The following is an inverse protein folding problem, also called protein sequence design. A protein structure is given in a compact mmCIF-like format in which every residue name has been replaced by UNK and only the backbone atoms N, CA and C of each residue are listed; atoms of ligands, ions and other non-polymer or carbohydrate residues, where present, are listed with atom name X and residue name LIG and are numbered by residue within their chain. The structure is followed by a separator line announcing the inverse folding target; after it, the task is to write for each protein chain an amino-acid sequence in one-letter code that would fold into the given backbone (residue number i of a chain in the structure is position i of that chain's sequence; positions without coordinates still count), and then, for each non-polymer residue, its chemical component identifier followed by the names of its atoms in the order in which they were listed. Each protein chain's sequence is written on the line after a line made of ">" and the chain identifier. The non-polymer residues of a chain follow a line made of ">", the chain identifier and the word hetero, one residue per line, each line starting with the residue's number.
data_IF_027145140783
#
_entry.id   IF_027145140783
#
_cell.length_a   1.000
_cell.length_b   1.000
_cell.length_c   1.000
_cell.angle_alpha   90.00
_cell.angle_beta   90.00
_cell.angle_gamma   90.00
#
_symmetry.space_group_name_H-M   'P 1'
#
loop_
_entity.id
_entity.type
_entity.pdbx_description
1 polymer ?
#
# COMPACT_ATOMS: atom_id res chain seq x y z
N UNK A 1 -20.36 25.81 -50.92
CA UNK A 1 -22.01 25.92 -50.82
C UNK A 1 -22.52 25.08 -51.27
N UNK A 2 -23.83 24.56 -50.29
CA UNK A 2 -24.37 24.85 -50.17
C UNK A 2 -25.64 24.79 -51.68
N UNK A 3 -27.31 24.21 -50.94
CA UNK A 3 -27.37 23.64 -49.62
C UNK A 3 -29.59 22.48 -50.30
N UNK A 4 -29.39 22.34 -48.91
CA UNK A 4 -30.69 21.02 -49.15
C UNK A 4 -32.51 22.34 -49.64
N UNK A 5 -33.38 21.72 -49.86
CA UNK A 5 -34.80 22.23 -49.69
C UNK A 5 -35.81 20.94 -49.46
N UNK A 6 -36.66 21.67 -48.47
CA UNK A 6 -37.85 20.50 -47.65
C UNK A 6 -39.02 21.12 -48.59
N UNK A 7 -40.25 21.24 -48.24
CA UNK A 7 -40.76 19.95 -46.68
C UNK A 7 -42.37 19.42 -47.02
N UNK A 8 -43.07 19.05 -46.93
CA UNK A 8 -43.78 18.86 -45.44
C UNK A 8 -44.73 17.69 -44.98
N UNK A 9 -45.29 16.74 -43.81
CA UNK A 9 -45.43 18.07 -42.90
C UNK A 9 -46.49 16.76 -42.04
N UNK A 10 -46.59 17.71 -40.30
CA UNK A 10 -47.78 17.62 -39.84
C UNK A 10 -48.47 16.64 -39.54
N UNK A 11 -48.37 16.06 -37.96
CA UNK A 11 -49.60 15.38 -36.91
C UNK A 11 -49.97 16.48 -36.43
N UNK A 12 -50.84 15.64 -35.69
CA UNK A 12 -50.80 15.48 -34.07
C UNK A 12 -51.51 14.62 -33.01
N UNK A 13 -50.51 14.07 -31.73
CA UNK A 13 -51.07 13.75 -30.79
C UNK A 13 -51.51 12.17 -30.34
N UNK A 14 -51.43 12.08 -29.03
CA UNK A 14 -51.50 10.71 -28.25
C UNK A 14 -52.31 10.68 -27.30
N UNK A 15 -52.42 9.64 -26.88
CA UNK A 15 -53.13 8.73 -25.70
C UNK A 15 -52.58 7.71 -25.14
N UNK A 16 -52.64 7.40 -23.77
CA UNK A 16 -52.36 6.51 -22.84
C UNK A 16 -53.54 5.18 -22.45
N UNK A 17 -53.57 3.69 -21.95
CA UNK A 17 -54.19 2.32 -21.47
C UNK A 17 -54.35 3.01 -20.05
N UNK A 18 -55.85 2.26 -19.53
CA UNK A 18 -55.76 0.76 -18.81
C UNK A 18 -57.30 -0.18 -19.65
N UNK A 19 -57.36 -1.39 -18.35
CA UNK A 19 -56.74 -1.59 -17.23
C UNK A 19 -56.52 -3.28 -17.30
N UNK A 20 -55.99 -3.60 -15.98
CA UNK A 20 -56.03 -5.57 -15.66
C UNK A 20 -57.17 -5.63 -15.04
N UNK A 21 -57.31 -7.24 -15.11
CA UNK A 21 -58.12 -7.89 -13.85
C UNK A 21 -57.17 -8.97 -13.30
N UNK A 22 -57.51 -9.70 -12.03
CA UNK A 22 -56.85 -10.61 -10.90
C UNK A 22 -57.99 -11.27 -10.99
N UNK A 23 -57.08 -12.79 -10.75
CA UNK A 23 -58.07 -14.15 -9.75
C UNK A 23 -57.80 -15.42 -10.42
N UNK A 24 -57.95 -15.97 -9.35
CA UNK A 24 -57.20 -17.89 -9.66
C UNK A 24 -57.98 -18.77 -10.00
N UNK A 25 -58.27 -19.93 -9.74
CA UNK A 25 -57.06 -20.79 -9.04
C UNK A 25 -56.49 -21.96 -9.29
N UNK A 26 -54.97 -22.72 -9.32
CA UNK A 26 -54.44 -24.09 -9.04
C UNK A 26 -54.42 -24.62 -9.83
N UNK A 27 -53.23 -25.88 -9.95
CA UNK A 27 -52.90 -26.35 -9.10
C UNK A 27 -51.39 -26.66 -8.91
N UNK A 28 -50.49 -27.10 -7.92
CA UNK A 28 -49.07 -27.27 -7.90
C UNK A 28 -48.59 -28.81 -8.62
N UNK A 29 -47.30 -28.61 -9.48
CA UNK A 29 -45.84 -29.40 -9.12
C UNK A 29 -44.71 -29.21 -9.45
N UNK A 30 -43.55 -29.89 -9.04
CA UNK A 30 -42.33 -29.51 -9.23
C UNK A 30 -41.52 -28.33 -8.71
N UNK A 31 -41.32 -27.99 -7.72
CA UNK A 31 -40.36 -27.29 -6.95
C UNK A 31 -39.07 -28.94 -6.49
N UNK A 32 -37.83 -28.34 -7.25
CA UNK A 32 -36.68 -29.50 -6.59
C UNK A 32 -35.78 -29.14 -7.74
N UNK A 33 -36.06 -28.72 -9.16
CA UNK A 33 -35.43 -28.52 -9.89
C UNK A 33 -33.79 -27.61 -10.35
N UNK A 34 -34.14 -26.27 -9.96
CA UNK A 34 -33.50 -25.31 -9.66
C UNK A 34 -32.49 -24.91 -8.87
N UNK A 35 -32.53 -25.33 -7.62
CA UNK A 35 -31.68 -25.13 -6.25
C UNK A 35 -30.83 -26.14 -6.34
N UNK A 36 -30.98 -27.47 -6.99
CA UNK A 36 -29.28 -27.89 -7.76
C UNK A 36 -28.27 -27.47 -8.96
N UNK A 37 -28.79 -26.37 -9.62
CA UNK A 37 -27.97 -25.38 -10.56
C UNK A 37 -27.62 -24.29 -9.66
N UNK A 38 -28.32 -23.26 -9.34
CA UNK A 38 -28.05 -22.23 -7.85
C UNK A 38 -26.84 -22.88 -6.74
N UNK A 39 -27.27 -24.34 -6.74
CA UNK A 39 -26.23 -24.91 -5.58
C UNK A 39 -25.16 -25.10 -6.10
N UNK A 40 -24.92 -25.53 -6.95
CA UNK A 40 -23.37 -25.97 -7.96
C UNK A 40 -22.61 -25.01 -8.74
N UNK A 41 -23.53 -23.48 -8.61
CA UNK A 41 -22.75 -22.44 -8.75
C UNK A 41 -22.68 -21.23 -7.66
N UNK A 42 -23.50 -21.75 -6.40
CA UNK A 42 -22.91 -21.60 -5.08
C UNK A 42 -21.65 -22.26 -5.02
N UNK A 43 -21.27 -23.40 -5.17
CA UNK A 43 -20.14 -24.35 -4.67
C UNK A 43 -18.86 -23.29 -5.51
N UNK A 44 -19.52 -23.56 -6.60
CA UNK A 44 -18.19 -22.77 -7.77
C UNK A 44 -17.78 -21.30 -7.35
N UNK A 45 -18.67 -20.40 -6.95
CA UNK A 45 -18.27 -19.26 -6.11
C UNK A 45 -17.30 -19.68 -4.49
N UNK A 46 -17.91 -20.60 -4.27
CA UNK A 46 -17.65 -20.64 -2.50
C UNK A 46 -15.79 -21.10 -3.49
N UNK A 47 -15.52 -22.07 -4.32
CA UNK A 47 -14.64 -22.95 -4.67
C UNK A 47 -13.84 -21.77 -5.12
N UNK A 48 -13.92 -20.94 -6.21
CA UNK A 48 -13.27 -19.65 -6.58
C UNK A 48 -12.55 -18.78 -5.35
N UNK A 49 -13.38 -18.34 -4.58
CA UNK A 49 -13.33 -17.37 -3.42
C UNK A 49 -12.64 -18.62 -2.19
N UNK A 50 -12.60 -19.71 -2.51
CA UNK A 50 -11.73 -20.63 -1.13
C UNK A 50 -10.02 -20.92 -2.41
N UNK A 51 -9.93 -20.86 -3.41
CA UNK A 51 -8.76 -20.46 -4.02
C UNK A 51 -7.83 -18.95 -3.78
N UNK A 52 -8.87 -18.12 -3.82
CA UNK A 52 -8.77 -16.57 -3.56
C UNK A 52 -8.28 -16.40 -2.17
N UNK A 53 -9.01 -17.45 -1.45
CA UNK A 53 -8.73 -17.46 -0.45
C UNK A 53 -6.65 -18.42 0.40
N UNK A 54 -6.53 -18.94 0.01
CA UNK A 54 -5.52 -19.29 0.10
C UNK A 54 -4.34 -18.79 -0.47
N UNK A 55 -4.65 -18.55 -1.62
CA UNK A 55 -3.97 -17.30 -2.23
C UNK A 55 -3.87 -15.76 -1.42
N UNK A 56 -4.87 -15.63 -0.72
CA UNK A 56 -4.65 -14.36 0.41
C UNK A 56 -4.00 -14.96 1.59
N UNK A 57 -3.90 -16.41 1.81
CA UNK A 57 -3.80 -17.20 3.33
C UNK A 57 -2.22 -17.10 3.22
N UNK A 58 -1.57 -17.26 2.35
CA UNK A 58 0.03 -17.43 1.39
C UNK A 58 0.36 -15.77 1.58
N UNK A 59 -0.36 -14.71 1.13
CA UNK A 59 -0.26 -13.49 1.35
C UNK A 59 0.15 -13.11 2.45
N UNK A 60 -0.67 -13.26 3.59
CA UNK A 60 -1.47 -12.68 5.04
C UNK A 60 0.27 -13.73 6.09
N UNK A 61 1.18 -14.31 5.29
CA UNK A 61 2.23 -14.75 5.94
C UNK A 61 3.53 -14.17 6.85
N UNK A 62 3.50 -13.03 6.32
CA UNK A 62 5.14 -12.77 6.71
C UNK A 62 5.10 -10.72 6.83
N UNK A 63 3.68 -10.38 7.60
CA UNK A 63 3.63 -9.18 8.01
C UNK A 63 3.18 -8.79 9.37
N UNK A 64 3.15 -8.76 10.45
CA UNK A 64 3.11 -8.62 11.59
C UNK A 64 4.08 -9.46 12.43
N UNK A 65 4.80 -9.73 13.55
CA UNK A 65 5.02 -8.69 14.90
C UNK A 65 5.48 -7.94 15.50
N UNK A 66 4.84 -6.90 15.62
CA UNK A 66 5.46 -5.54 16.66
C UNK A 66 7.14 -5.34 17.14
N UNK A 67 7.40 -4.25 16.98
CA UNK A 67 8.25 -3.43 17.96
C UNK A 67 7.46 -2.51 19.10
N UNK A 68 6.81 -2.67 19.95
CA UNK A 68 6.12 -2.01 20.97
C UNK A 68 7.33 -2.23 21.92
N UNK A 69 8.32 -1.70 22.43
CA UNK A 69 9.90 -2.28 23.35
C UNK A 69 10.31 -1.41 24.19
N UNK A 70 10.88 -0.29 23.44
CA UNK A 70 11.80 1.07 23.58
C UNK A 70 11.46 1.63 25.07
N UNK A 71 10.19 1.62 25.19
CA UNK A 71 9.74 2.68 26.69
C UNK A 71 9.60 1.53 27.89
N UNK A 72 9.82 0.60 27.86
CA UNK A 72 9.83 -0.40 28.71
C UNK A 72 11.63 -0.44 29.07
N UNK A 73 12.80 -0.59 27.93
CA UNK A 73 13.84 -0.94 28.16
C UNK A 73 14.35 0.51 28.48
N UNK A 74 14.01 1.82 28.39
CA UNK A 74 14.77 2.79 29.04
C UNK A 74 14.20 2.76 30.67
N UNK A 75 13.18 2.64 31.09
CA UNK A 75 12.73 2.80 32.66
C UNK A 75 13.55 1.75 33.41
N UNK A 76 13.87 0.46 32.50
CA UNK A 76 14.89 -0.63 33.64
C UNK A 76 16.01 0.16 33.13
N UNK A 77 16.36 1.08 32.27
CA UNK A 77 18.05 1.02 31.96
C UNK A 77 18.35 2.29 32.72
N UNK A 78 17.57 3.15 33.05
CA UNK A 78 17.82 4.46 34.03
C UNK A 78 17.68 3.87 35.52
N UNK A 79 16.82 3.28 35.64
CA UNK A 79 17.01 2.51 37.30
C UNK A 79 18.20 1.95 37.43
N UNK A 80 19.03 1.27 36.96
CA UNK A 80 20.41 0.77 36.75
C UNK A 80 21.59 2.14 36.63
N UNK A 81 21.02 2.78 36.05
CA UNK A 81 22.52 3.78 36.03
C UNK A 81 22.22 4.75 37.21
N UNK A 82 20.94 4.86 38.06
CA UNK A 82 20.51 5.35 39.15
C UNK A 82 21.38 4.95 40.41
N UNK A 83 21.51 3.35 40.10
CA UNK A 83 22.28 1.87 40.98
C UNK A 83 23.87 2.65 40.96
N UNK A 84 24.59 2.40 40.18
CA UNK A 84 25.41 3.00 39.94
C UNK A 84 26.42 4.23 40.43
N UNK A 85 25.67 5.33 40.39
CA UNK A 85 26.09 6.33 40.66
C UNK A 85 26.34 6.94 42.05
N UNK A 86 26.01 5.75 43.53
CA UNK A 86 26.03 5.88 44.54
C UNK A 86 27.14 5.64 45.29
N UNK A 87 28.48 4.92 44.56
CA UNK A 87 29.74 4.72 45.14
C UNK A 87 30.58 5.56 44.54
N UNK A 88 31.12 6.54 44.72
CA UNK A 88 32.73 7.55 44.48
C UNK A 88 32.95 7.89 45.22
N UNK A 89 34.70 7.40 45.78
CA UNK A 89 35.44 8.33 46.47
C UNK A 89 36.44 8.86 45.31
N UNK A 90 37.11 9.97 45.37
CA UNK A 90 38.09 10.90 43.81
C UNK A 90 39.10 10.15 44.62
N UNK A 91 39.99 9.54 43.81
CA UNK A 91 41.98 10.92 43.28
C UNK A 91 41.95 9.99 42.04
N UNK A 92 42.12 10.73 41.14
CA UNK A 92 43.86 10.41 40.17
C UNK A 92 44.05 12.08 38.93
N UNK A 93 45.35 11.85 38.98
CA UNK A 93 46.32 13.05 38.76
C UNK A 93 46.08 13.03 36.66
N UNK A 94 46.48 14.13 35.99
CA UNK A 94 46.10 14.01 35.05
C UNK A 94 47.53 12.83 33.71
N UNK A 95 46.72 12.41 33.17
CA UNK A 95 47.55 11.18 32.24
C UNK A 95 46.91 12.18 30.37
N UNK A 96 48.19 11.97 29.99
CA UNK A 96 48.36 12.71 28.58
C UNK A 96 47.33 12.07 27.29
N UNK A 97 46.86 13.13 26.42
CA UNK A 97 46.00 12.58 25.65
C UNK A 97 46.52 11.32 24.80
N UNK A 98 45.61 10.31 24.47
CA UNK A 98 45.74 9.59 23.51
C UNK A 98 44.91 10.49 22.23
N UNK A 99 45.11 9.71 20.76
CA UNK A 99 44.54 10.56 19.51
C UNK A 99 43.30 9.46 19.47
N UNK A 100 42.52 10.72 19.23
CA UNK A 100 40.80 10.19 19.12
C UNK A 100 40.75 8.94 18.22
N UNK A 101 40.25 7.83 18.71
CA UNK A 101 39.72 6.67 17.92
C UNK A 101 38.44 7.56 17.15
N UNK A 102 38.44 6.98 16.39
CA UNK A 102 37.78 7.85 14.96
C UNK A 102 36.07 7.21 15.45
N UNK A 103 35.34 7.68 15.69
CA UNK A 103 34.06 7.02 16.02
C UNK A 103 33.45 5.91 15.15
N UNK A 104 33.44 4.78 15.07
CA UNK A 104 32.97 3.66 14.13
C UNK A 104 31.61 4.49 13.90
N UNK A 105 31.31 4.28 12.28
CA UNK A 105 30.42 4.95 11.37
C UNK A 105 28.80 4.50 12.36
N UNK A 106 27.65 4.72 12.61
CA UNK A 106 26.90 4.29 13.61
C UNK A 106 26.18 2.96 12.49
N UNK A 107 26.14 2.17 13.32
CA UNK A 107 25.71 0.96 12.73
C UNK A 107 24.78 0.95 12.14
N UNK A 108 24.44 0.51 10.52
CA UNK A 108 23.48 1.61 10.03
C UNK A 108 21.71 0.41 10.91
N UNK A 109 20.99 1.55 11.25
CA UNK A 109 19.85 0.73 11.48
C UNK A 109 19.12 -0.32 10.56
N UNK A 110 18.62 -1.34 10.63
CA UNK A 110 17.81 -2.09 9.30
C UNK A 110 17.04 -0.78 8.75
N UNK A 111 17.35 -0.57 7.88
CA UNK A 111 16.68 0.38 7.07
C UNK A 111 15.66 -0.27 6.27
N UNK A 112 14.21 -0.04 6.92
CA UNK A 112 12.78 -0.83 6.44
C UNK A 112 12.32 -0.40 4.81
N UNK A 113 13.12 -1.29 3.76
CA UNK A 113 12.38 -0.57 2.78
C UNK A 113 10.87 -1.13 2.09
N UNK A 114 10.28 -0.60 1.53
CA UNK A 114 9.05 -1.29 0.34
C UNK A 114 9.55 -1.55 -0.57
N UNK A 115 9.72 -2.97 -1.15
CA UNK A 115 10.32 -3.38 -2.12
C UNK A 115 9.18 -4.72 -2.96
N UNK A 116 9.88 -4.52 -4.07
CA UNK A 116 9.27 -6.06 -4.94
C UNK A 116 9.33 -7.04 -4.67
N UNK A 117 8.18 -7.96 -4.66
CA UNK A 117 8.74 -9.68 -4.55
C UNK A 117 9.30 -10.27 -4.92
N UNK A 118 9.23 -9.89 -6.36
CA UNK A 118 9.76 -10.30 -7.80
C UNK A 118 10.53 -9.63 -8.26
N UNK A 119 11.93 -10.33 -8.43
CA UNK A 119 13.04 -8.81 -9.93
C UNK A 119 12.11 -8.76 -11.22
N UNK A 120 12.02 -7.18 -10.99
CA UNK A 120 11.55 -6.38 -12.21
C UNK A 120 12.64 -6.70 -13.75
N UNK A 121 11.61 -7.17 -15.10
CA UNK A 121 12.81 -6.90 -16.15
C UNK A 121 13.29 -5.72 -16.59
N UNK A 122 13.37 -4.94 -17.21
CA UNK A 122 13.34 -3.92 -17.70
C UNK A 122 12.48 -4.25 -19.01
N UNK A 123 11.68 -3.05 -19.36
CA UNK A 123 10.28 -2.89 -19.64
C UNK A 123 8.68 -3.19 -19.13
N UNK A 124 9.35 -4.25 -18.02
CA UNK A 124 8.60 -5.00 -16.97
C UNK A 124 7.58 -3.77 -16.32
N UNK A 125 6.28 -4.23 -15.56
CA UNK A 125 5.58 -3.51 -15.12
C UNK A 125 5.82 -3.59 -13.50
N UNK A 126 5.92 -2.40 -12.58
CA UNK A 126 5.74 -2.27 -11.06
C UNK A 126 4.82 -2.44 -10.54
N UNK A 127 4.49 -3.17 -9.99
CA UNK A 127 3.40 -3.26 -8.73
C UNK A 127 3.69 -3.75 -6.69
N UNK A 128 3.89 -2.40 -6.60
CA UNK A 128 4.14 -2.46 -4.95
C UNK A 128 3.05 -2.31 -3.90
N UNK A 129 2.82 -2.92 -3.03
CA UNK A 129 1.82 -2.65 -2.17
C UNK A 129 2.15 -2.08 -1.14
N UNK A 130 1.94 -1.24 -0.32
CA UNK A 130 1.93 -0.80 0.82
C UNK A 130 0.63 -0.40 1.64
N UNK A 131 1.13 0.37 2.97
CA UNK A 131 -0.35 0.49 4.25
C UNK A 131 0.34 1.64 5.13
N UNK A 132 -0.47 2.87 5.00
CA UNK A 132 -0.12 3.92 6.20
C UNK A 132 -1.19 3.82 7.11
N UNK A 133 -0.69 3.95 8.44
CA UNK A 133 -1.70 3.70 9.37
C UNK A 133 -2.43 5.40 9.67
N UNK A 134 -3.42 5.32 10.57
CA UNK A 134 -3.76 6.46 11.75
C UNK A 134 -4.11 6.29 12.78
N UNK A 135 -2.70 6.45 13.53
CA UNK A 135 -3.04 5.63 15.02
C UNK A 135 -3.82 6.83 16.04
N UNK A 136 -4.25 7.74 15.35
CA UNK A 136 -5.19 8.42 16.38
C UNK A 136 -6.57 8.26 16.37
N UNK A 137 -6.61 8.34 17.52
CA UNK A 137 -7.92 8.19 18.37
C UNK A 137 -9.03 8.76 18.08
N UNK A 138 -8.74 9.84 17.58
CA UNK A 138 -9.93 11.42 17.05
C UNK A 138 -10.12 12.16 16.07
N UNK A 139 -8.65 11.66 15.25
CA UNK A 139 -9.03 12.89 14.19
C UNK A 139 -8.50 12.07 12.83
N UNK A 140 -9.13 12.42 11.60
CA UNK A 140 -8.69 11.92 10.52
C UNK A 140 -7.25 12.03 9.68
N UNK A 141 -6.39 11.02 9.12
CA UNK A 141 -5.04 11.83 8.71
C UNK A 141 -5.10 11.94 7.11
N UNK A 142 -4.92 13.10 6.69
CA UNK A 142 -4.79 13.34 5.18
C UNK A 142 -3.50 13.17 4.90
N UNK A 143 -3.80 12.47 3.77
CA UNK A 143 -2.30 12.14 3.05
C UNK A 143 -2.20 12.29 2.04
N UNK A 144 -1.13 13.21 1.34
CA UNK A 144 -1.06 12.97 -0.45
C UNK A 144 0.62 12.56 -0.23
N UNK A 145 0.58 11.91 -1.36
CA UNK A 145 1.63 11.02 -1.78
C UNK A 145 2.60 11.24 -3.13
N UNK A 146 3.63 11.76 -3.05
CA UNK A 146 4.45 12.05 -4.12
C UNK A 146 5.96 11.32 -4.22
N UNK A 147 6.24 10.75 -5.18
CA UNK A 147 7.99 9.88 -5.71
C UNK A 147 8.79 10.89 -5.96
N UNK A 148 9.64 10.81 -5.40
CA UNK A 148 11.21 11.59 -5.91
C UNK A 148 11.87 10.78 -6.76
N UNK A 149 11.74 10.22 -7.61
CA UNK A 149 12.29 8.80 -8.49
C UNK A 149 13.35 8.19 -7.73
N UNK A 150 14.36 7.35 -8.35
CA UNK A 150 14.86 6.08 -7.82
C UNK A 150 16.26 6.30 -8.61
N UNK A 151 17.24 5.84 -8.16
CA UNK A 151 18.53 5.52 -8.12
C UNK A 151 19.77 4.54 -8.08
N UNK A 152 20.10 4.04 -9.24
CA UNK A 152 20.64 2.87 -9.26
C UNK A 152 21.77 2.82 -8.40
N UNK A 153 22.22 1.64 -7.04
CA UNK A 153 23.20 1.58 -6.67
C UNK A 153 24.73 2.02 -7.08
N UNK A 154 24.32 0.70 -8.52
CA UNK A 154 26.15 0.23 -8.94
C UNK A 154 25.95 0.67 -10.12
N UNK A 155 25.09 1.44 -10.85
CA UNK A 155 25.43 1.78 -12.03
C UNK A 155 24.99 3.55 -12.24
N UNK A 156 23.95 3.54 -10.96
CA UNK A 156 23.89 5.60 -11.19
C UNK A 156 22.91 5.65 -12.34
N UNK A 157 22.03 4.78 -12.68
CA UNK A 157 21.41 4.77 -13.61
C UNK A 157 20.13 5.74 -12.88
N UNK A 158 19.31 6.33 -13.48
CA UNK A 158 18.13 7.05 -12.92
C UNK A 158 16.95 6.37 -13.12
N UNK A 159 15.55 6.11 -12.69
CA UNK A 159 14.51 5.70 -13.05
C UNK A 159 13.75 6.64 -12.73
N UNK A 160 13.21 7.68 -13.62
CA UNK A 160 12.68 8.64 -13.15
C UNK A 160 10.92 9.08 -12.50
N UNK A 161 10.78 9.52 -11.28
CA UNK A 161 9.17 9.38 -11.20
C UNK A 161 8.51 9.54 -11.64
N UNK A 162 8.22 10.00 -12.75
CA UNK A 162 6.84 10.13 -14.66
C UNK A 162 6.83 8.72 -14.66
N UNK A 163 7.67 7.91 -14.71
CA UNK A 163 7.65 6.30 -14.88
C UNK A 163 6.71 5.84 -13.72
N UNK A 164 6.15 6.44 -12.48
CA UNK A 164 5.79 5.46 -11.57
C UNK A 164 4.18 6.49 -11.33
N UNK A 165 3.56 5.88 -10.24
CA UNK A 165 2.34 6.53 -9.77
C UNK A 165 1.66 5.92 -8.53
N UNK A 166 1.05 6.14 -7.31
CA UNK A 166 0.79 5.55 -6.50
C UNK A 166 -0.70 6.07 -6.26
N UNK A 167 -1.62 4.91 -6.14
CA UNK A 167 -2.85 4.70 -6.03
C UNK A 167 -3.70 4.61 -5.12
N UNK A 168 -4.31 4.97 -4.10
CA UNK A 168 -4.64 5.96 -4.41
C UNK A 168 -3.35 6.90 -4.16
N UNK A 169 -3.24 8.97 -4.69
CA UNK A 169 -2.05 9.70 -4.39
C UNK A 169 -2.61 10.65 -3.42
N UNK A 170 -3.86 10.60 -3.07
CA UNK A 170 -4.23 11.46 -1.84
C UNK A 170 -5.67 10.86 -1.41
N UNK A 171 -5.14 10.68 0.02
CA UNK A 171 -6.39 9.85 1.10
C UNK A 171 -6.80 10.72 2.63
N UNK A 172 -8.23 10.64 2.86
CA UNK A 172 -8.33 10.85 4.57
C UNK A 172 -8.46 9.52 5.09
N UNK A 173 -7.53 9.16 5.92
CA UNK A 173 -7.79 7.91 6.84
C UNK A 173 -8.61 8.05 8.43
N UNK A 174 -9.30 7.32 8.20
CA UNK A 174 -9.99 7.65 9.63
C UNK A 174 -9.30 7.04 10.71
N UNK A 175 -9.69 7.72 11.92
CA UNK A 175 -9.37 7.84 13.42
C UNK A 175 -9.22 6.17 13.36
N UNK A 176 -7.98 5.30 14.07
CA UNK A 176 -8.08 3.89 14.38
C UNK A 176 -7.68 2.85 12.76
N UNK A 177 -7.64 3.72 11.93
CA UNK A 177 -7.61 2.91 10.29
C UNK A 177 -6.69 2.84 9.75
N UNK A 178 -6.48 2.27 8.65
CA UNK A 178 -5.60 2.31 7.65
C UNK A 178 -5.98 2.49 6.07
N UNK A 179 -5.11 2.74 5.25
CA UNK A 179 -5.10 3.18 4.09
C UNK A 179 -4.20 2.16 2.89
N UNK A 180 -4.37 1.39 2.08
CA UNK A 180 -3.58 0.78 1.30
C UNK A 180 -3.70 1.43 -0.50
N UNK A 181 -2.13 1.82 -0.08
CA UNK A 181 -1.55 2.37 -1.20
C UNK A 181 -1.02 1.57 -2.14
N UNK A 182 -0.57 1.43 -3.58
CA UNK A 182 -0.03 0.54 -4.66
C UNK A 182 1.03 1.45 -5.29
N UNK A 183 2.05 1.70 -5.11
CA UNK A 183 3.05 2.05 -6.23
C UNK A 183 2.85 1.10 -7.51
N UNK A 184 2.71 1.80 -8.75
CA UNK A 184 2.21 1.34 -10.24
C UNK A 184 3.38 2.32 -11.15
N UNK A 185 3.68 1.11 -11.88
CA UNK A 185 4.31 1.97 -13.08
C UNK A 185 5.22 0.99 -14.20
N UNK A 186 5.98 1.24 -15.02
CA UNK A 186 6.98 0.79 -15.97
C UNK A 186 8.19 0.79 -15.58
N UNK A 187 8.86 0.13 -15.50
CA UNK A 187 10.67 0.44 -16.00
C UNK A 187 11.17 0.66 -17.24
N UNK A 188 11.51 1.46 -17.80
CA UNK A 188 11.42 1.52 -18.91
C UNK A 188 12.90 0.65 -19.87
N UNK A 189 12.58 0.27 -20.95
CA UNK A 189 13.11 -1.23 -21.41
C UNK A 189 14.67 -0.82 -21.58
N UNK A 190 14.96 0.40 -21.70
CA UNK A 190 16.53 0.69 -21.49
C UNK A 190 17.45 0.63 -20.03
N UNK A 191 16.40 0.60 -18.92
CA UNK A 191 16.97 0.32 -17.46
C UNK A 191 17.70 -0.61 -17.45
N UNK A 192 19.04 -0.38 -16.76
CA UNK A 192 19.81 -1.56 -16.75
C UNK A 192 19.56 -2.35 -15.49
N UNK A 193 19.80 -3.52 -15.21
CA UNK A 193 19.46 -4.53 -14.04
C UNK A 193 20.92 -3.84 -13.26
N UNK A 194 19.90 -3.65 -11.74
CA UNK A 194 21.15 -3.06 -10.76
C UNK A 194 19.53 -3.00 -9.63
N UNK A 195 19.99 -2.44 -8.43
CA UNK A 195 19.14 -2.07 -7.50
C UNK A 195 18.77 -0.39 -7.40
N UNK A 196 17.84 -0.23 -7.26
CA UNK A 196 17.56 0.99 -7.29
C UNK A 196 16.74 1.16 -6.46
N UNK A 197 17.43 2.82 -5.77
CA UNK A 197 16.52 3.13 -4.65
C UNK A 197 16.09 4.71 -4.59
N UNK A 198 14.98 4.62 -3.91
CA UNK A 198 14.02 5.68 -4.03
C UNK A 198 13.00 6.19 -2.79
N UNK A 199 12.59 7.37 -3.06
CA UNK A 199 11.63 8.03 -1.82
C UNK A 199 9.95 8.77 -1.98
N UNK A 200 9.28 7.82 -1.18
CA UNK A 200 7.55 8.39 -1.50
C UNK A 200 7.89 9.27 -0.36
N UNK A 201 7.49 10.90 -0.49
CA UNK A 201 6.95 11.09 0.58
C UNK A 201 5.41 11.30 0.36
N UNK A 202 5.76 11.21 1.78
CA UNK A 202 3.92 11.55 2.55
C UNK A 202 3.64 13.13 3.02
N UNK A 203 2.92 14.03 2.34
CA UNK A 203 2.65 15.06 2.82
C UNK A 203 1.46 15.25 4.18
N UNK A 204 1.67 15.06 4.99
CA UNK A 204 0.18 14.78 6.51
C UNK A 204 0.39 16.34 7.53
N UNK A 205 0.42 16.38 8.00
CA UNK A 205 0.88 17.00 9.42
C UNK A 205 2.38 17.81 9.36
N UNK A 206 3.07 16.47 9.40
CA UNK A 206 4.51 16.42 9.06
C UNK A 206 4.69 15.66 7.78
N UNK A 207 5.73 16.20 7.16
CA UNK A 207 6.11 15.13 6.27
C UNK A 207 7.20 14.19 6.38
N UNK A 208 6.70 12.72 6.08
CA UNK A 208 6.98 11.39 5.88
C UNK A 208 8.00 10.99 5.11
N UNK A 209 8.93 10.42 5.18
CA UNK A 209 10.01 10.06 4.03
C UNK A 209 9.65 8.29 3.96
N UNK A 210 9.04 7.35 3.12
CA UNK A 210 9.38 6.05 3.05
C UNK A 210 10.27 5.36 2.17
N UNK A 211 11.21 5.07 2.44
CA UNK A 211 12.12 4.36 1.46
C UNK A 211 11.62 3.37 1.12
N UNK A 212 11.71 2.97 -0.50
CA UNK A 212 11.35 1.64 -1.51
C UNK A 212 13.39 1.67 -2.36
N UNK A 213 12.92 0.32 -2.55
CA UNK A 213 14.14 -0.32 -2.97
C UNK A 213 13.34 -1.44 -3.77
N UNK A 214 13.72 -0.84 -5.32
CA UNK A 214 13.25 -2.05 -6.70
C UNK A 214 14.17 -2.81 -7.39
N UNK A 215 14.38 -3.92 -6.97
CA UNK A 215 15.58 -4.87 -7.67
C UNK A 215 15.02 -5.01 -9.09
N UNK A 216 15.62 -4.49 -10.06
CA UNK A 216 15.81 -4.88 -11.62
C UNK A 216 16.78 -5.54 -11.65
N UNK A 217 16.38 -6.81 -12.23
CA UNK A 217 17.21 -7.92 -13.33
C UNK A 217 16.77 -8.63 -14.78
N UNK A 218 17.95 -8.92 -15.39
CA UNK A 218 17.66 -9.41 -16.55
C UNK A 218 16.67 -11.01 -16.63
#
# INVERSE_FOLDING_TARGET
>A
MAATNEPDGSAPHAEKPPPKPEGGPQPRASEGGLDLREKVDQMGMILAKGLDLAEAGVSLGVTIVNRIGSAAQQQVMERMAAAMQREAPPESAPSPPMPEAGEPPPAEAPAFYITNRLPLAPGGTVKVSFSINNDSMVAPKKVSLRIEGFQGETTGASLPAAAMSIKPETKAIAPVDFEKFVLRGAVPAETPPDVYFGWILVSSEDELRIPVRLVVSS
#
